data_IF_994019900265
#
_entry.id   IF_994019900265
#
_cell.length_a   1.000
_cell.length_b   1.000
_cell.length_c   1.000
_cell.angle_alpha   90.00
_cell.angle_beta   90.00
_cell.angle_gamma   90.00
#
_symmetry.space_group_name_H-M   'P 1'
#
loop_
_entity.id
_entity.type
_entity.pdbx_description
1 polymer ?
#
# COMPACT_ATOMS: atom_id res chain seq x y z
N UNK A 1 -18.69 -9.03 -20.71
CA UNK A 1 -17.44 -9.44 -21.15
C UNK A 1 -16.42 -8.79 -19.74
N UNK A 2 -15.24 -9.74 -19.69
CA UNK A 2 -13.98 -9.20 -18.82
C UNK A 2 -13.04 -8.44 -19.58
N UNK A 3 -12.30 -7.66 -19.03
CA UNK A 3 -11.53 -7.12 -19.49
C UNK A 3 -9.46 -6.98 -19.02
N UNK A 4 -8.74 -7.11 -20.32
CA UNK A 4 -7.26 -6.62 -19.45
C UNK A 4 -7.02 -5.45 -19.18
N UNK A 5 -6.30 -4.86 -17.99
CA UNK A 5 -5.56 -4.14 -17.94
C UNK A 5 -4.57 -3.92 -17.44
N UNK A 6 -3.31 -2.41 -17.76
CA UNK A 6 -1.97 -2.54 -17.49
C UNK A 6 -1.97 -1.09 -17.00
N UNK A 7 -1.20 -0.80 -15.66
CA UNK A 7 -0.72 0.21 -15.36
C UNK A 7 0.62 0.48 -15.31
N UNK A 8 1.00 1.48 -15.85
CA UNK A 8 2.98 1.79 -15.47
C UNK A 8 2.58 3.32 -14.40
N UNK A 9 3.72 2.73 -13.46
CA UNK A 9 4.14 3.73 -12.81
C UNK A 9 5.62 4.46 -12.59
N UNK A 10 6.35 5.07 -12.64
CA UNK A 10 8.35 5.21 -12.60
C UNK A 10 8.10 6.48 -11.81
N UNK A 11 8.82 6.41 -11.10
CA UNK A 11 10.17 7.67 -10.25
C UNK A 11 11.32 7.31 -10.37
N UNK A 12 12.03 8.49 -9.62
CA UNK A 12 13.48 8.50 -9.57
C UNK A 12 13.14 8.48 -8.13
N UNK A 13 14.47 7.76 -7.37
CA UNK A 13 14.73 7.57 -6.09
C UNK A 13 15.61 8.03 -5.56
N UNK A 14 16.14 8.21 -4.13
CA UNK A 14 17.36 8.41 -3.59
C UNK A 14 17.41 7.13 -2.94
N UNK A 15 18.30 6.42 -3.71
CA UNK A 15 18.38 4.30 -3.30
C UNK A 15 18.99 3.88 -4.14
N UNK A 16 20.00 3.24 -3.54
CA UNK A 16 20.69 1.89 -4.61
C UNK A 16 19.87 1.00 -5.29
N UNK A 17 20.12 0.64 -6.57
CA UNK A 17 19.75 -0.73 -6.78
C UNK A 17 19.28 -2.08 -6.05
N UNK A 18 20.60 -1.85 -5.41
CA UNK A 18 20.58 -3.32 -3.95
C UNK A 18 19.07 -2.48 -3.22
N UNK A 19 19.41 -1.78 -2.61
CA UNK A 19 18.08 -1.16 -1.87
C UNK A 19 16.78 -1.24 -2.39
N UNK A 20 16.75 -0.75 -3.53
CA UNK A 20 15.45 -0.76 -4.23
C UNK A 20 15.24 -2.45 -4.62
N UNK A 21 15.40 -3.56 -5.22
CA UNK A 21 15.68 -4.79 -4.75
C UNK A 21 15.22 -5.05 -3.61
N UNK A 22 16.21 -4.83 -2.35
CA UNK A 22 15.49 -5.54 -1.08
C UNK A 22 14.04 -5.25 -0.71
N UNK A 23 13.85 -3.54 -1.32
CA UNK A 23 12.25 -3.37 -1.37
C UNK A 23 11.17 -4.16 -1.80
N UNK A 24 11.82 -4.63 -3.01
CA UNK A 24 11.18 -5.08 -3.95
C UNK A 24 10.79 -6.42 -4.02
N UNK A 25 11.95 -7.18 -3.65
CA UNK A 25 11.94 -8.94 -3.82
C UNK A 25 12.39 -9.55 -2.82
N UNK A 26 12.06 -9.04 -1.33
CA UNK A 26 12.52 -9.69 -0.17
C UNK A 26 10.93 -9.66 0.62
N UNK A 27 10.92 -10.39 1.55
CA UNK A 27 9.64 -10.67 2.78
C UNK A 27 9.56 -9.17 3.54
N UNK A 28 10.67 -9.05 3.94
CA UNK A 28 10.83 -8.05 5.03
C UNK A 28 10.84 -6.96 4.24
N UNK A 29 11.57 -6.71 2.86
CA UNK A 29 10.92 -5.51 2.11
C UNK A 29 9.77 -5.04 1.97
N UNK A 30 9.07 -5.80 1.09
CA UNK A 30 7.62 -6.07 0.51
C UNK A 30 6.81 -5.48 1.83
N UNK A 31 7.08 -6.07 3.10
CA UNK A 31 6.14 -5.71 4.38
C UNK A 31 6.36 -4.53 4.90
N UNK A 32 7.30 -3.42 4.24
CA UNK A 32 7.81 -2.33 4.72
C UNK A 32 6.89 -1.19 4.30
N UNK A 33 6.67 -1.27 2.92
CA UNK A 33 5.64 -0.70 2.21
C UNK A 33 4.27 -0.99 1.65
N UNK A 34 3.89 -2.33 1.53
CA UNK A 34 2.38 -2.85 1.25
C UNK A 34 2.03 -3.44 2.24
N UNK A 35 0.64 -3.91 2.05
CA UNK A 35 -0.04 -4.27 3.20
C UNK A 35 0.51 -5.72 3.59
N UNK A 36 -0.24 -5.55 5.09
CA UNK A 36 0.50 -7.40 5.90
C UNK A 36 1.30 -7.77 5.70
N UNK A 37 1.93 -8.98 6.49
CA UNK A 37 3.35 -9.37 6.37
C UNK A 37 3.30 -10.03 4.88
N UNK A 38 4.67 -9.98 4.31
CA UNK A 38 5.07 -11.05 2.76
C UNK A 38 5.66 -11.72 3.44
N UNK A 39 5.85 -12.81 2.63
CA UNK A 39 6.69 -13.90 2.83
C UNK A 39 7.35 -14.02 0.96
N UNK A 40 8.38 -14.57 0.97
CA UNK A 40 8.93 -14.84 -0.49
C UNK A 40 10.30 -15.71 -0.15
N UNK A 41 10.05 -16.85 -0.78
CA UNK A 41 10.85 -18.01 -0.37
C UNK A 41 11.68 -18.58 -1.93
N UNK A 42 11.59 -17.75 -3.07
CA UNK A 42 12.31 -17.31 -4.36
C UNK A 42 11.25 -17.97 -5.25
N UNK A 43 10.84 -19.13 -5.03
CA UNK A 43 9.59 -19.09 -5.91
C UNK A 43 8.14 -18.59 -5.44
N UNK A 44 7.52 -17.96 -4.46
CA UNK A 44 6.41 -17.26 -4.29
C UNK A 44 6.63 -16.79 -3.15
N UNK A 45 5.53 -15.97 -3.39
CA UNK A 45 5.06 -14.41 -2.73
C UNK A 45 3.77 -14.73 -2.27
N UNK A 46 3.97 -14.24 -0.77
CA UNK A 46 2.74 -14.58 0.29
C UNK A 46 2.46 -13.38 0.89
N UNK A 47 1.36 -12.83 0.64
CA UNK A 47 1.01 -11.47 1.55
C UNK A 47 -0.15 -12.01 2.46
N UNK A 48 0.12 -11.99 3.57
CA UNK A 48 -1.43 -11.57 4.85
C UNK A 48 -2.06 -10.56 4.58
N UNK A 49 -3.38 -10.04 5.08
CA UNK A 49 -4.11 -9.25 4.85
C UNK A 49 -5.23 -9.25 6.08
N UNK A 50 -5.24 -8.52 7.32
CA UNK A 50 -5.45 -8.89 8.30
C UNK A 50 -5.41 -10.91 8.75
N UNK A 51 -6.62 -11.53 9.09
CA UNK A 51 -6.33 -12.78 9.38
C UNK A 51 -5.83 -13.90 8.32
N UNK A 52 -6.70 -13.27 6.61
CA UNK A 52 -6.44 -13.95 5.81
C UNK A 52 -4.91 -13.78 5.02
N UNK A 53 -4.79 -14.40 3.60
CA UNK A 53 -4.14 -14.46 2.76
C UNK A 53 -4.69 -13.91 1.15
N UNK A 54 -3.89 -12.97 0.56
CA UNK A 54 -3.82 -12.21 -0.61
C UNK A 54 -3.34 -13.63 -1.90
N UNK A 55 -4.36 -13.78 -2.61
CA UNK A 55 -4.02 -15.20 -3.38
C UNK A 55 -2.17 -15.07 -3.71
N UNK A 56 -1.75 -16.45 -3.67
CA UNK A 56 0.02 -16.31 -3.66
C UNK A 56 0.15 -16.04 -5.21
N UNK A 57 1.21 -15.18 -5.03
CA UNK A 57 2.05 -15.26 -6.32
C UNK A 57 3.25 -16.09 -6.68
N UNK A 58 3.54 -16.36 -8.11
CA UNK A 58 4.27 -17.25 -8.78
C UNK A 58 5.65 -16.14 -9.43
N UNK A 59 6.84 -16.52 -8.35
CA UNK A 59 8.00 -15.91 -9.25
C UNK A 59 7.85 -16.08 -10.58
N UNK A 60 7.74 -15.04 -11.45
CA UNK A 60 8.36 -15.11 -13.00
C UNK A 60 9.72 -14.93 -13.38
N UNK A 61 10.25 -13.68 -12.90
CA UNK A 61 11.40 -13.59 -12.59
C UNK A 61 11.94 -12.78 -11.75
N UNK A 62 12.95 -13.02 -11.62
CA UNK A 62 13.91 -12.28 -10.26
C UNK A 62 15.89 -12.38 -10.71
N UNK A 63 15.96 -11.22 -11.49
CA UNK A 63 17.12 -10.45 -12.47
C UNK A 63 17.82 -9.81 -11.33
N UNK A 64 18.78 -10.00 -10.02
CA UNK A 64 19.18 -8.99 -9.18
C UNK A 64 20.22 -8.27 -9.77
N UNK A 65 19.90 -6.96 -9.22
CA UNK A 65 19.27 -6.21 -9.13
C UNK A 65 18.46 -5.57 -9.95
N UNK A 66 17.55 -6.07 -11.01
CA UNK A 66 17.61 -5.30 -11.81
C UNK A 66 15.92 -5.62 -12.52
N UNK A 67 15.01 -6.57 -11.98
CA UNK A 67 14.24 -7.16 -12.35
C UNK A 67 14.09 -8.38 -11.73
N UNK A 68 12.06 -8.07 -11.04
CA UNK A 68 11.74 -8.99 -10.01
C UNK A 68 10.43 -8.55 -10.65
N UNK A 69 9.74 -9.79 -10.83
CA UNK A 69 8.45 -10.04 -11.15
C UNK A 69 7.55 -11.86 -10.28
N UNK A 70 6.10 -11.14 -10.29
CA UNK A 70 5.26 -11.97 -9.47
C UNK A 70 4.24 -12.20 -10.51
N UNK A 71 3.23 -13.36 -10.64
CA UNK A 71 1.71 -13.31 -11.15
C UNK A 71 1.15 -14.02 -10.63
N UNK A 72 -0.02 -13.79 -9.97
CA UNK A 72 -1.18 -14.79 -9.22
C UNK A 72 -1.41 -15.53 -9.98
N UNK A 73 -2.16 -16.91 -9.31
CA UNK A 73 -2.60 -18.22 -10.16
C UNK A 73 -4.30 -17.27 -10.95
N UNK A 74 -4.08 -18.00 -11.79
CA UNK A 74 -5.36 -17.65 -12.52
C UNK A 74 -6.85 -18.31 -11.67
N UNK A 75 -7.41 -17.71 -11.73
CA UNK A 75 -8.26 -17.94 -11.16
C UNK A 75 -9.90 -18.56 -11.90
N UNK A 76 -10.75 -19.80 -11.74
CA UNK A 76 -11.52 -20.35 -12.50
C UNK A 76 -12.38 -19.47 -13.05
N UNK A 77 -13.01 -17.92 -13.05
CA UNK A 77 -13.29 -16.82 -13.56
C UNK A 77 -12.55 -15.80 -14.66
N UNK A 78 -10.99 -16.37 -14.75
CA UNK A 78 -10.06 -16.05 -15.53
C UNK A 78 -9.37 -14.85 -14.51
N UNK A 79 -9.77 -14.69 -13.67
CA UNK A 79 -8.88 -13.38 -12.61
C UNK A 79 -7.16 -13.66 -12.64
N UNK A 80 -6.81 -12.55 -12.87
CA UNK A 80 -4.85 -12.89 -12.23
C UNK A 80 -4.60 -11.58 -12.16
N UNK A 81 -3.50 -10.86 -11.31
CA UNK A 81 -2.97 -10.24 -11.55
C UNK A 81 -1.13 -10.31 -11.33
N UNK A 82 -0.50 -9.64 -12.06
CA UNK A 82 0.81 -9.58 -12.39
C UNK A 82 1.52 -8.17 -11.80
N UNK A 83 2.27 -8.22 -10.79
CA UNK A 83 3.53 -7.25 -10.96
C UNK A 83 4.69 -7.48 -11.33
N UNK A 84 5.49 -6.09 -11.98
CA UNK A 84 6.86 -6.58 -12.09
C UNK A 84 7.36 -5.40 -11.59
N UNK A 85 8.73 -5.04 -11.78
CA UNK A 85 9.73 -3.94 -11.27
C UNK A 85 10.62 -4.00 -11.69
N UNK A 86 11.16 -3.15 -12.48
CA UNK A 86 12.11 -2.81 -13.06
C UNK A 86 12.82 -2.06 -12.64
N UNK A 87 14.62 -2.01 -12.56
CA UNK A 87 15.44 -1.32 -11.69
C UNK A 87 16.57 -0.87 -12.33
N UNK A 88 16.49 0.68 -12.77
CA UNK A 88 17.58 1.12 -13.43
C UNK A 88 18.48 1.79 -12.45
N UNK A 89 19.74 1.93 -12.23
CA UNK A 89 21.05 2.62 -11.57
C UNK A 89 20.88 3.89 -12.07
N UNK A 90 21.15 5.35 -12.04
CA UNK A 90 21.59 6.31 -12.40
C UNK A 90 22.96 7.01 -11.87
N UNK A 91 23.71 7.87 -11.97
CA UNK A 91 24.60 8.66 -11.90
C UNK A 91 24.29 8.99 -10.27
N UNK A 92 24.82 9.50 -9.60
CA UNK A 92 24.78 10.32 -8.25
C UNK A 92 23.63 9.59 -7.35
N UNK A 93 23.96 8.34 -7.19
CA UNK A 93 23.33 7.12 -6.21
C UNK A 93 21.40 7.23 -6.70
N UNK A 94 21.15 8.16 -7.54
CA UNK A 94 19.80 7.25 -7.87
C UNK A 94 19.14 6.39 -8.54
N UNK A 95 18.12 5.76 -8.26
CA UNK A 95 17.80 4.71 -9.45
C UNK A 95 16.50 4.96 -9.76
N UNK A 96 16.18 4.37 -10.91
CA UNK A 96 14.79 4.44 -11.44
C UNK A 96 13.91 3.25 -11.20
N UNK A 97 13.13 3.44 -10.65
CA UNK A 97 12.12 2.07 -10.57
C UNK A 97 10.98 2.43 -10.96
N UNK A 98 10.81 1.52 -12.28
CA UNK A 98 9.34 1.78 -12.80
C UNK A 98 8.48 0.27 -12.58
N UNK A 99 7.26 0.37 -11.96
CA UNK A 99 5.93 -0.40 -11.76
C UNK A 99 5.37 -0.87 -12.85
N UNK A 100 4.74 -2.42 -12.93
CA UNK A 100 3.57 -2.61 -14.14
C UNK A 100 3.06 -3.42 -13.07
N UNK A 101 1.44 -2.65 -13.08
CA UNK A 101 0.62 -3.76 -12.55
C UNK A 101 -0.17 -3.95 -13.61
N UNK A 102 -0.57 -5.44 -14.19
CA UNK A 102 -1.37 -5.89 -15.03
C UNK A 102 -2.31 -6.75 -14.59
N UNK A 103 -3.01 -7.38 -15.23
CA UNK A 103 -4.26 -8.83 -15.36
C UNK A 103 -5.21 -8.22 -15.72
N UNK A 104 -6.09 -9.39 -15.75
CA UNK A 104 -7.69 -9.57 -16.41
C UNK A 104 -8.64 -9.51 -14.95
N UNK A 105 -9.73 -8.66 -15.19
CA UNK A 105 -10.65 -8.14 -14.88
C UNK A 105 -11.99 -8.85 -15.13
N UNK A 106 -12.58 -9.98 -14.91
CA UNK A 106 -13.96 -11.04 -15.37
C UNK A 106 -15.52 -9.87 -14.98
N UNK A 107 -16.18 -10.49 -15.98
CA UNK A 107 -17.97 -9.44 -15.70
C UNK A 107 -17.84 -8.00 -16.58
N UNK A 108 -19.38 -7.76 -16.24
CA UNK A 108 -19.05 -6.74 -16.78
C UNK A 108 -19.40 -5.62 -15.54
N UNK A 109 -19.27 -5.39 -14.73
CA UNK A 109 -18.52 -4.36 -13.94
C UNK A 109 -17.43 -4.37 -13.20
N UNK A 110 -16.30 -4.94 -14.27
CA UNK A 110 -15.09 -4.46 -14.30
C UNK A 110 -14.24 -3.00 -13.57
N UNK A 111 -15.53 -1.97 -14.05
CA UNK A 111 -15.09 -0.44 -14.22
C UNK A 111 -15.15 -0.04 -12.84
N UNK A 112 -15.67 -0.52 -11.50
CA UNK A 112 -15.54 -0.32 -9.92
C UNK A 112 -14.72 -0.73 -10.03
N UNK A 113 -14.05 -2.17 -9.86
CA UNK A 113 -12.85 -2.79 -9.65
C UNK A 113 -11.95 -2.10 -10.10
N UNK A 114 -11.87 -2.29 -11.39
CA UNK A 114 -10.57 -1.53 -11.97
C UNK A 114 -10.15 0.08 -11.19
N UNK A 115 -10.98 0.92 -11.06
CA UNK A 115 -10.86 1.96 -10.43
C UNK A 115 -10.37 1.91 -9.18
N UNK A 116 -10.91 0.96 -8.13
CA UNK A 116 -10.55 1.11 -6.87
C UNK A 116 -9.11 -0.08 -6.80
N UNK A 117 -8.44 -0.81 -7.92
CA UNK A 117 -7.04 -1.23 -8.01
C UNK A 117 -6.53 0.00 -8.44
N UNK A 118 -6.80 0.47 -9.71
CA UNK A 118 -5.98 2.26 -9.94
C UNK A 118 -5.39 2.88 -8.92
N UNK A 119 -6.74 3.12 -7.98
CA UNK A 119 -6.29 4.41 -6.65
C UNK A 119 -5.30 3.35 -5.47
N UNK A 120 -5.47 1.74 -5.71
CA UNK A 120 -4.74 1.13 -4.86
C UNK A 120 -3.11 0.93 -5.09
N UNK A 121 -2.94 0.63 -6.69
CA UNK A 121 -2.05 0.90 -7.20
C UNK A 121 -1.29 1.78 -7.21
N UNK A 122 -1.40 3.44 -6.97
CA UNK A 122 -1.19 4.77 -6.86
C UNK A 122 -0.50 5.13 -5.50
N UNK A 123 -1.59 4.35 -4.26
CA UNK A 123 -1.16 4.30 -3.32
C UNK A 123 0.11 3.73 -2.51
N UNK A 124 -0.16 2.04 -3.52
CA UNK A 124 0.94 1.28 -3.05
C UNK A 124 2.30 1.68 -3.84
N UNK A 125 2.49 2.22 -5.10
CA UNK A 125 3.81 2.92 -5.62
C UNK A 125 3.98 4.44 -4.85
N UNK A 126 3.22 5.50 -4.13
CA UNK A 126 3.65 6.39 -3.48
C UNK A 126 4.03 5.71 -2.51
N UNK A 127 3.45 4.60 -1.75
CA UNK A 127 3.99 4.71 -0.15
C UNK A 127 5.53 3.44 -0.32
N UNK A 128 5.81 3.09 -1.22
CA UNK A 128 7.16 2.34 -2.05
C UNK A 128 8.18 3.33 -2.11
N UNK A 129 7.90 4.58 -2.92
CA UNK A 129 8.69 5.59 -2.94
C UNK A 129 9.08 6.57 -1.87
N UNK A 130 8.11 6.38 -1.29
CA UNK A 130 8.32 6.89 0.28
C UNK A 130 9.10 6.38 1.36
N UNK A 131 8.45 4.79 1.07
CA UNK A 131 10.24 3.97 1.53
C UNK A 131 11.46 3.86 1.67
N UNK A 132 11.40 3.96 -0.08
CA UNK A 132 13.06 4.35 -0.42
C UNK A 132 13.51 5.85 -0.51
N UNK A 133 12.76 6.43 -0.12
CA UNK A 133 12.99 8.34 -0.13
C UNK A 133 13.64 8.25 1.74
N UNK A 134 12.79 7.60 2.53
CA UNK A 134 12.91 8.27 4.12
C UNK A 134 13.47 6.83 4.72
N UNK A 135 12.93 5.67 4.48
CA UNK A 135 13.02 4.49 5.13
C UNK A 135 14.17 3.48 5.15
N UNK A 136 14.78 3.94 3.63
CA UNK A 136 15.97 2.73 2.78
C UNK A 136 16.33 1.70 3.77
N UNK A 137 16.57 0.27 3.90
CA UNK A 137 17.12 -1.15 4.22
C UNK A 137 16.62 -0.42 5.81
N UNK A 138 15.29 0.03 6.35
CA UNK A 138 14.63 -0.17 7.50
C UNK A 138 13.53 -1.41 7.56
N UNK A 139 12.86 -1.87 7.97
CA UNK A 139 12.37 -3.22 7.75
C UNK A 139 11.22 -2.47 9.12
N UNK A 140 9.91 -2.26 8.47
CA UNK A 140 8.98 -2.13 9.50
C UNK A 140 8.34 -3.48 10.25
N UNK A 141 7.10 -3.36 10.95
CA UNK A 141 6.09 -4.12 11.26
C UNK A 141 5.03 -3.78 10.91
N UNK A 142 4.72 -4.55 9.79
CA UNK A 142 2.93 -4.27 9.59
C UNK A 142 2.32 -4.20 10.43
N UNK A 143 1.05 -3.70 10.56
CA UNK A 143 -0.42 -3.59 10.96
C UNK A 143 -1.78 -3.60 10.02
N UNK A 144 -2.51 -4.53 10.33
CA UNK A 144 -3.31 -4.51 9.44
C UNK A 144 -4.83 -4.76 10.13
N UNK A 145 -5.42 -3.43 10.65
CA UNK A 145 -7.16 -3.68 11.05
C UNK A 145 -8.01 -3.01 10.58
N UNK A 146 -8.91 -3.76 10.46
CA UNK A 146 -10.56 -3.77 9.63
C UNK A 146 -11.36 -2.94 10.69
N UNK A 147 -11.72 -2.17 10.13
CA UNK A 147 -13.07 -1.02 10.88
C UNK A 147 -14.23 -1.60 10.29
N UNK A 148 -15.41 -1.45 11.29
CA UNK A 148 -16.59 -1.57 11.11
C UNK A 148 -17.00 -1.22 9.30
N UNK A 149 -18.26 -2.33 9.36
CA UNK A 149 -19.17 -1.67 7.68
C UNK A 149 -18.89 -0.33 7.62
N UNK A 150 -18.85 0.56 6.67
CA UNK A 150 -18.97 1.67 6.06
C UNK A 150 -20.12 1.92 5.64
N UNK A 151 -21.12 2.65 5.80
CA UNK A 151 -22.46 2.83 4.99
C UNK A 151 -22.61 4.76 4.36
N UNK A 152 -21.52 5.27 5.08
CA UNK A 152 -21.57 6.30 4.58
C UNK A 152 -20.11 6.99 4.40
N UNK A 153 -19.69 7.08 3.30
CA UNK A 153 -18.26 6.89 2.67
C UNK A 153 -17.73 8.83 3.00
N UNK A 154 -18.42 9.47 2.54
CA UNK A 154 -17.92 11.26 2.57
C UNK A 154 -18.20 11.23 4.54
N UNK A 155 -19.17 10.67 4.87
CA UNK A 155 -18.97 11.19 6.58
C UNK A 155 -17.80 10.49 7.14
N UNK A 156 -17.02 9.47 6.92
CA UNK A 156 -16.61 8.88 7.14
C UNK A 156 -14.96 9.37 7.14
N UNK A 157 -15.00 9.60 5.97
CA UNK A 157 -14.00 10.61 5.78
C UNK A 157 -13.59 12.11 6.51
N UNK A 158 -14.62 12.35 6.48
CA UNK A 158 -14.90 13.81 7.12
C UNK A 158 -14.35 13.55 8.87
N UNK A 159 -14.96 13.01 9.22
CA UNK A 159 -14.25 11.68 10.57
C UNK A 159 -13.49 11.79 10.96
N UNK A 160 -12.63 10.90 9.85
CA UNK A 160 -11.23 10.68 10.28
C UNK A 160 -10.46 12.38 10.22
N UNK A 161 -10.86 12.86 8.86
CA UNK A 161 -9.56 14.19 8.96
C UNK A 161 -10.20 14.82 10.32
N UNK A 162 -11.16 14.83 10.78
CA UNK A 162 -11.11 15.46 12.01
C UNK A 162 -10.96 14.85 13.33
N UNK A 163 -10.21 13.96 13.17
CA UNK A 163 -9.79 12.54 14.14
C UNK A 163 -7.91 13.18 14.35
N UNK A 164 -7.81 13.61 13.00
CA UNK A 164 -6.50 13.49 12.48
C UNK A 164 -5.99 14.95 12.49
N UNK A 165 -7.04 15.79 13.22
CA UNK A 165 -6.89 16.83 12.79
C UNK A 165 -6.53 17.79 11.58
N UNK A 166 -6.93 17.30 10.89
CA UNK A 166 -7.13 17.84 9.43
C UNK A 166 -8.44 18.55 8.80
N UNK A 167 -8.32 19.52 7.80
CA UNK A 167 -9.57 20.37 7.15
C UNK A 167 -10.35 19.38 6.15
N UNK A 168 -11.27 19.82 5.81
CA UNK A 168 -12.52 19.30 4.70
C UNK A 168 -11.60 18.69 3.62
N UNK A 169 -10.46 19.18 3.27
CA UNK A 169 -9.88 18.80 1.68
C UNK A 169 -7.93 18.47 1.82
N UNK A 170 -7.52 17.64 2.60
CA UNK A 170 -6.29 17.41 2.81
C UNK A 170 -5.02 17.12 1.75
N UNK A 171 -3.97 17.99 1.84
CA UNK A 171 -3.22 17.73 0.69
C UNK A 171 -2.04 17.41 1.45
N UNK A 172 -1.24 16.62 0.41
CA UNK A 172 0.27 16.28 0.81
C UNK A 172 1.02 17.77 1.48
N UNK A 173 1.27 17.33 2.80
CA UNK A 173 2.36 18.05 3.49
C UNK A 173 1.39 18.73 4.86
N UNK A 174 0.20 18.91 4.61
CA UNK A 174 -0.49 19.14 6.21
C UNK A 174 0.08 18.59 7.16
N UNK A 175 -0.02 19.15 8.29
CA UNK A 175 0.89 18.91 9.36
C UNK A 175 -0.85 17.60 10.03
N UNK A 176 -0.45 16.56 10.94
CA UNK A 176 -1.37 15.88 11.47
C UNK A 176 -1.06 16.16 12.99
N UNK A 177 -2.42 16.00 13.27
CA UNK A 177 -2.65 16.29 14.95
C UNK A 177 -3.50 15.23 15.63
N UNK A 178 -2.85 13.93 15.76
CA UNK A 178 -3.82 12.82 16.43
C UNK A 178 -3.21 12.18 17.68
N UNK A 179 -3.70 11.86 18.65
CA UNK A 179 -2.98 11.14 19.85
C UNK A 179 -2.17 10.01 19.38
N UNK A 180 -2.58 9.46 18.21
CA UNK A 180 -1.77 8.21 17.69
C UNK A 180 -1.48 7.79 16.70
N UNK A 181 -0.38 9.67 16.33
CA UNK A 181 0.15 9.47 15.04
C UNK A 181 0.94 11.07 15.78
N UNK A 182 2.12 10.73 16.44
CA UNK A 182 3.26 12.34 16.56
C UNK A 182 4.07 12.62 15.05
N UNK A 183 3.80 13.82 15.15
CA UNK A 183 5.06 14.35 14.08
C UNK A 183 4.71 13.94 12.88
N UNK A 184 3.40 13.62 12.65
CA UNK A 184 2.67 13.34 10.86
C UNK A 184 2.65 14.67 10.14
N UNK A 185 2.79 14.12 9.13
CA UNK A 185 2.16 14.89 7.59
C UNK A 185 1.49 14.01 6.62
N UNK A 186 0.41 14.77 6.04
CA UNK A 186 0.00 14.14 4.72
C UNK A 186 0.67 13.76 3.66
N UNK A 187 1.22 12.51 3.57
CA UNK A 187 1.79 12.32 2.45
C UNK A 187 1.48 12.05 0.95
N UNK A 188 -0.29 10.82 1.04
CA UNK A 188 -0.70 11.08 -0.14
C UNK A 188 -2.32 10.73 -0.04
N UNK A 189 -3.06 11.77 -0.74
CA UNK A 189 -4.02 11.58 -0.47
C UNK A 189 -5.13 10.98 -2.05
N UNK A 190 -6.03 9.95 -2.14
CA UNK A 190 -6.78 10.43 -3.39
C UNK A 190 -8.60 9.61 -3.14
N UNK A 191 -9.35 9.48 -3.88
CA UNK A 191 -10.72 9.11 -3.20
C UNK A 191 -10.94 8.11 -2.79
N UNK A 192 -9.87 7.03 -2.56
CA UNK A 192 -9.90 5.77 -1.96
C UNK A 192 -8.68 5.58 -0.77
N UNK A 193 -7.70 6.58 -0.27
CA UNK A 193 -7.03 6.37 1.09
C UNK A 193 -6.85 7.76 1.16
N UNK A 194 -6.07 8.05 2.19
CA UNK A 194 -5.02 9.05 2.97
C UNK A 194 -3.98 8.15 3.60
N UNK A 195 -2.89 8.36 3.16
CA UNK A 195 -1.45 7.94 3.67
C UNK A 195 -0.67 9.82 4.51
N UNK A 196 -0.63 9.26 5.59
CA UNK A 196 0.53 10.03 6.85
C UNK A 196 2.21 9.62 6.83
N UNK A 197 2.86 10.06 6.56
CA UNK A 197 4.36 10.02 7.10
C UNK A 197 4.55 10.27 8.43
N UNK A 198 5.19 9.72 9.17
CA UNK A 198 6.25 10.14 10.56
C UNK A 198 7.15 9.97 10.69
N UNK A 199 8.44 10.41 11.14
CA UNK A 199 9.86 10.15 11.61
C UNK A 199 9.99 8.69 11.24
N UNK A 200 8.85 7.74 12.07
CA UNK A 200 9.44 6.43 12.64
C UNK A 200 7.66 5.45 11.89
N UNK A 201 6.67 6.10 10.95
CA UNK A 201 5.71 4.85 10.73
C UNK A 201 5.18 5.71 9.21
N UNK A 202 4.40 4.73 8.35
CA UNK A 202 3.65 5.56 7.18
C UNK A 202 2.53 4.56 7.63
N UNK A 203 1.17 5.32 8.03
CA UNK A 203 -0.23 5.10 8.16
C UNK A 203 -0.31 5.55 6.77
N UNK A 204 -1.97 4.27 6.62
CA UNK A 204 -2.66 4.46 5.51
C UNK A 204 -3.73 3.84 5.78
N UNK A 205 -5.01 4.68 5.72
CA UNK A 205 -6.34 4.52 5.57
C UNK A 205 -6.58 4.65 4.39
N UNK A 206 -7.37 2.80 4.33
CA UNK A 206 -7.89 2.25 2.78
C UNK A 206 -9.49 2.39 2.88
N UNK A 207 -10.03 2.82 1.72
CA UNK A 207 -11.36 1.82 1.51
C UNK A 207 -11.32 0.71 1.38
N UNK A 208 -11.82 -0.44 1.75
CA UNK A 208 -11.46 -1.88 1.58
C UNK A 208 -12.65 -1.93 0.64
N UNK A 209 -11.97 -3.83 -0.26
CA UNK A 209 -13.22 -3.84 -0.94
C UNK A 209 -13.97 -4.16 0.12
N UNK A 210 -14.67 -4.34 0.82
CA UNK A 210 -15.46 -5.45 1.55
C UNK A 210 -16.36 -3.87 2.32
N UNK A 211 -16.10 -2.86 2.06
CA UNK A 211 -16.65 -1.30 2.33
C UNK A 211 -16.65 -1.60 3.79
N UNK A 212 -15.35 -1.83 4.24
CA UNK A 212 -14.73 -1.52 5.72
C UNK A 212 -13.43 -0.34 5.37
N UNK A 213 -13.50 0.64 6.25
CA UNK A 213 -12.19 1.75 6.86
C UNK A 213 -11.28 0.24 7.07
N UNK A 214 -10.03 0.24 6.45
CA UNK A 214 -8.86 -0.40 6.66
C UNK A 214 -7.61 0.12 6.91
N UNK A 215 -6.81 0.19 8.27
CA UNK A 215 -5.57 1.08 8.62
C UNK A 215 -4.53 -0.64 7.94
N UNK A 216 -3.48 0.37 6.66
CA UNK A 216 -2.54 -0.63 6.64
C UNK A 216 -1.11 0.00 7.49
N UNK A 217 -0.56 -0.43 8.12
CA UNK A 217 0.62 0.59 8.73
C UNK A 217 1.97 0.31 8.32
N UNK A 218 2.97 0.80 8.10
CA UNK A 218 4.23 0.51 8.16
C UNK A 218 4.72 1.21 9.53
N UNK A 219 5.08 0.37 10.47
CA UNK A 219 5.90 0.79 11.59
C UNK A 219 7.21 0.56 12.16
N UNK A 220 8.09 1.54 11.76
CA UNK A 220 9.61 1.28 11.74
C UNK A 220 10.15 1.55 13.21
N UNK A 221 9.30 1.73 14.21
CA UNK A 221 10.08 1.86 15.50
C UNK A 221 8.63 0.78 16.40
N UNK A 222 8.71 0.50 17.82
CA UNK A 222 8.24 -0.28 18.74
C UNK A 222 7.05 0.73 18.55
N UNK A 223 5.45 0.44 18.60
CA UNK A 223 4.65 0.73 18.67
C UNK A 223 3.59 -0.22 19.24
N UNK A 224 2.56 -0.05 19.97
CA UNK A 224 1.00 -0.46 20.50
C UNK A 224 0.33 -0.91 18.84
N UNK A 225 -0.02 -1.91 18.51
CA UNK A 225 -0.63 -1.88 17.16
C UNK A 225 -2.52 -1.84 17.63
N UNK A 226 -2.42 -2.35 19.35
CA UNK A 226 -4.17 -2.51 19.75
C UNK A 226 -5.13 -0.93 19.81
N UNK A 227 -4.37 0.12 19.75
CA UNK A 227 -5.23 1.85 19.39
C UNK A 227 -5.52 2.06 18.46
N UNK A 228 -5.49 0.84 17.33
CA UNK A 228 -6.41 0.60 15.93
C UNK A 228 -7.72 0.45 15.87
N UNK A 229 -7.93 -0.94 16.45
CA UNK A 229 -9.37 -1.30 16.64
C UNK A 229 -10.36 -0.05 17.28
N UNK A 230 -9.70 0.76 18.70
CA UNK A 230 -10.39 1.68 19.10
C UNK A 230 -11.22 2.76 18.31
N UNK A 231 -9.48 3.18 17.54
CA UNK A 231 -9.71 4.47 16.75
C UNK A 231 -10.56 4.39 15.74
N UNK A 232 -10.91 2.92 15.09
CA UNK A 232 -12.03 2.69 13.49
C UNK A 232 -13.06 2.56 14.38
N UNK A 233 -13.22 1.80 15.57
CA UNK A 233 -14.67 2.39 15.81
C UNK A 233 -15.01 3.60 16.42
N UNK A 234 -14.18 4.27 16.93
CA UNK A 234 -14.67 6.02 17.38
C UNK A 234 -15.21 6.49 16.00
N UNK A 235 -14.88 6.26 14.70
CA UNK A 235 -14.87 6.99 13.51
C UNK A 235 -16.54 6.39 13.07
N UNK A 236 -16.93 5.39 13.56
CA UNK A 236 -18.25 4.63 13.43
C UNK A 236 -19.24 5.14 14.40
N UNK A 237 -19.09 5.54 15.39
CA UNK A 237 -19.89 6.20 16.43
C UNK A 237 -19.59 7.45 16.27
N UNK A 238 -20.95 8.16 15.05
CA UNK A 238 -20.85 9.38 15.07
C UNK A 238 -21.43 10.31 15.94
N UNK A 239 -21.85 11.57 17.07
CA UNK A 239 -22.67 11.83 17.68
C UNK A 239 -23.84 11.91 17.25
#
# INVERSE_FOLDING_TARGET
>A
MGKDFENHLDAAVPATPEQVWDAVATGPGISSWYVGRTEVDGETVRTSFGDGWIPAGTVTAADEPHRFAYRSDTAEDGRFVAYEYLIEGRAGAATVLRTVTSGFLPGDDWAEEFEAMRYGTELFFHTLTDYLRYFPGRFATPVTTFGPLVTDWPATWQRLHTALGLGPAPRPGDPVHAEVITDGVVSFVNPHALAVRSPDAMYRFVRGFHGSLVVGHALFSPADPGVWPGFLSSLHEGP
#
